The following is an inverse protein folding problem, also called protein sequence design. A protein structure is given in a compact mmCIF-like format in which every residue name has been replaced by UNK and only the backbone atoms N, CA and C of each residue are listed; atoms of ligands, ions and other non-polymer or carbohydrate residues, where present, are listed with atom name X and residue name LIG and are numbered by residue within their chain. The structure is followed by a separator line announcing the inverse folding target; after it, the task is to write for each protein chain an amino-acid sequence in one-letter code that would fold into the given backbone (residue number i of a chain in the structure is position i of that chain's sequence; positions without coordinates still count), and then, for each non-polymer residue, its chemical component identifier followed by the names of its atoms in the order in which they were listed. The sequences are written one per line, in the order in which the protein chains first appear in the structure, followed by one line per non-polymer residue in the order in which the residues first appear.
data_IF_068973670219
#
_entry.id   IF_068973670219
#
_cell.length_a   1.000
_cell.length_b   1.000
_cell.length_c   1.000
_cell.angle_alpha   90.00
_cell.angle_beta   90.00
_cell.angle_gamma   90.00
#
_symmetry.space_group_name_H-M   'P 1'
#
loop_
_entity.id
_entity.type
_entity.pdbx_description
1 polymer ?
#
# COMPACT_ATOMS: atom_id res chain seq x y z
N UNK A 1 32.30 -10.08 -42.19
CA UNK A 1 30.99 -10.51 -41.84
C UNK A 1 30.89 -9.87 -40.13
N UNK A 2 30.30 -8.56 -40.07
CA UNK A 2 30.26 -7.56 -39.24
C UNK A 2 29.44 -8.31 -37.93
N UNK A 3 28.86 -8.63 -36.90
CA UNK A 3 27.98 -8.21 -35.71
C UNK A 3 27.96 -7.37 -35.14
N UNK A 4 26.28 -6.84 -36.00
CA UNK A 4 25.99 -5.45 -35.84
C UNK A 4 25.81 -5.10 -33.96
N UNK A 5 26.62 -4.50 -33.48
CA UNK A 5 26.01 -3.96 -32.19
C UNK A 5 24.86 -2.83 -32.08
N UNK A 6 24.00 -3.26 -31.00
CA UNK A 6 22.79 -2.69 -31.16
C UNK A 6 23.26 -1.22 -30.09
N UNK A 7 22.96 0.01 -30.73
CA UNK A 7 23.12 1.09 -30.40
C UNK A 7 22.13 1.64 -29.09
N UNK A 8 22.88 1.80 -27.94
CA UNK A 8 22.54 2.56 -26.69
C UNK A 8 21.16 2.58 -26.05
N UNK A 9 21.58 1.60 -25.14
CA UNK A 9 20.80 1.66 -23.58
C UNK A 9 21.09 3.06 -23.70
N UNK A 10 20.29 4.49 -24.03
CA UNK A 10 19.97 6.02 -23.47
C UNK A 10 19.77 5.47 -21.64
N UNK A 11 21.04 6.09 -21.60
CA UNK A 11 20.90 6.38 -19.76
C UNK A 11 19.86 7.54 -19.39
N UNK A 12 19.14 8.15 -20.28
CA UNK A 12 17.37 8.39 -19.72
C UNK A 12 17.02 7.40 -18.67
N UNK A 13 17.52 7.45 -17.29
CA UNK A 13 16.41 6.85 -16.55
C UNK A 13 15.22 7.87 -16.36
N UNK A 14 14.18 7.99 -17.02
CA UNK A 14 13.19 8.83 -16.47
C UNK A 14 12.75 7.67 -15.05
N UNK A 15 12.16 8.56 -14.26
CA UNK A 15 11.42 7.75 -12.89
C UNK A 15 10.78 6.24 -13.30
N UNK A 16 11.64 5.65 -12.91
CA UNK A 16 11.20 3.57 -12.87
C UNK A 16 9.56 3.59 -11.69
N UNK A 17 8.83 4.00 -12.66
CA UNK A 17 7.28 3.52 -12.54
C UNK A 17 7.03 2.76 -11.36
N UNK A 18 8.21 1.89 -10.99
CA UNK A 18 7.77 0.91 -10.17
C UNK A 18 8.87 0.40 -8.99
N UNK A 19 8.16 0.02 -7.98
CA UNK A 19 9.02 -0.48 -6.57
C UNK A 19 9.88 -1.01 -6.44
N UNK A 20 10.10 -1.51 -7.61
CA UNK A 20 11.59 -2.33 -7.61
C UNK A 20 11.30 -4.02 -7.13
N UNK A 21 9.81 -4.21 -7.33
CA UNK A 21 9.90 -5.52 -7.03
C UNK A 21 8.80 -6.04 -7.03
N UNK A 22 7.95 -7.30 -7.92
CA UNK A 22 6.68 -8.07 -7.50
C UNK A 22 6.98 -8.37 -6.85
N UNK A 23 5.09 -8.22 -5.96
CA UNK A 23 4.90 -9.18 -4.63
C UNK A 23 4.37 -10.50 -5.13
N UNK A 24 4.65 -11.37 -4.23
CA UNK A 24 3.93 -12.95 -4.73
C UNK A 24 2.84 -13.25 -3.25
N UNK A 25 1.81 -13.57 -3.90
CA UNK A 25 0.64 -13.64 -2.15
C UNK A 25 -0.01 -14.81 -2.88
N UNK A 26 -0.18 -15.51 -1.63
CA UNK A 26 -1.10 -16.93 -1.51
C UNK A 26 -2.60 -16.96 -0.88
N UNK A 27 -3.65 -16.86 -1.57
CA UNK A 27 -4.66 -16.34 -0.71
C UNK A 27 -5.37 -17.76 -0.73
N UNK A 28 -6.18 -18.32 0.23
CA UNK A 28 -6.72 -19.55 0.36
C UNK A 28 -8.70 -18.28 0.00
N UNK A 29 -9.25 -18.89 -1.32
CA UNK A 29 -10.55 -18.84 -1.08
C UNK A 29 -11.58 -18.67 -0.38
N UNK A 30 -11.77 -19.92 -0.07
CA UNK A 30 -13.09 -20.50 0.81
C UNK A 30 -12.25 -21.24 1.93
N UNK A 31 -12.38 -20.34 3.41
CA UNK A 31 -12.26 -21.02 4.73
C UNK A 31 -12.92 -22.21 4.61
N UNK A 32 -12.30 -23.76 4.40
CA UNK A 32 -13.20 -24.78 4.66
C UNK A 32 -13.20 -25.63 3.25
N UNK A 33 -13.27 -25.21 2.60
CA UNK A 33 -13.05 -25.71 1.11
C UNK A 33 -11.37 -26.24 0.87
N UNK A 34 -11.39 -26.80 1.32
CA UNK A 34 -10.04 -27.74 0.95
C UNK A 34 -9.12 -27.53 -0.45
N UNK A 35 -8.30 -27.02 -1.16
CA UNK A 35 -7.61 -27.41 -1.95
C UNK A 35 -7.96 -26.24 -2.99
N UNK A 36 -8.52 -25.32 -3.22
CA UNK A 36 -8.82 -23.85 -3.73
C UNK A 36 -8.31 -22.62 -3.11
N UNK A 37 -7.24 -22.09 -3.72
CA UNK A 37 -6.62 -20.84 -3.62
C UNK A 37 -5.82 -20.03 -4.80
N UNK A 38 -5.49 -19.26 -4.87
CA UNK A 38 -5.20 -18.26 -5.65
C UNK A 38 -3.42 -17.28 -5.47
N UNK A 39 -2.40 -18.26 -6.69
CA UNK A 39 -1.18 -17.17 -6.43
C UNK A 39 -2.06 -15.95 -7.32
N UNK A 40 -1.25 -14.96 -6.76
CA UNK A 40 -0.81 -13.38 -6.98
C UNK A 40 0.27 -13.00 -7.11
N UNK A 41 0.66 -12.21 -8.45
CA UNK A 41 1.32 -11.77 -8.80
C UNK A 41 1.42 -10.51 -8.83
N UNK A 42 1.80 -9.45 -8.36
CA UNK A 42 1.26 -8.01 -8.14
C UNK A 42 2.40 -6.80 -8.33
N UNK A 43 2.93 -6.67 -9.24
CA UNK A 43 3.83 -5.60 -9.37
C UNK A 43 3.33 -3.83 -9.39
N UNK A 44 3.51 -3.34 -8.35
CA UNK A 44 2.84 -2.01 -8.31
C UNK A 44 3.59 -0.80 -9.28
N UNK A 45 2.44 0.15 -9.99
CA UNK A 45 2.57 0.75 -10.41
C UNK A 45 2.05 2.10 -10.69
N UNK A 46 1.94 2.85 -11.34
CA UNK A 46 1.03 4.19 -11.15
C UNK A 46 0.00 4.20 -12.85
N UNK A 47 0.51 3.69 -13.66
CA UNK A 47 -0.22 3.64 -15.10
C UNK A 47 -1.16 2.74 -15.03
N UNK A 48 -2.52 3.20 -15.75
CA UNK A 48 -3.04 2.70 -15.99
C UNK A 48 -2.98 1.28 -16.62
N UNK A 49 -3.69 0.07 -15.77
CA UNK A 49 -3.46 -1.36 -16.08
C UNK A 49 -4.91 -2.05 -16.74
N UNK A 50 -4.75 -2.80 -18.00
CA UNK A 50 -5.77 -3.65 -18.40
C UNK A 50 -5.79 -4.87 -18.20
N UNK A 51 -7.07 -5.53 -17.24
CA UNK A 51 -6.73 -6.77 -16.52
C UNK A 51 -7.83 -7.79 -17.57
N UNK A 52 -7.77 -8.82 -17.94
CA UNK A 52 -8.32 -10.20 -18.87
C UNK A 52 -8.12 -11.25 -18.41
N UNK A 53 -9.11 -12.40 -18.60
CA UNK A 53 -8.98 -13.81 -18.09
C UNK A 53 -8.38 -13.99 -19.43
N UNK A 54 -6.91 -14.87 -19.59
CA UNK A 54 -6.71 -15.19 -20.73
C UNK A 54 -6.40 -16.92 -21.38
N UNK A 55 -7.08 -17.20 -20.30
CA UNK A 55 -6.63 -18.92 -20.33
C UNK A 55 -7.93 -19.65 -18.52
N UNK A 56 -8.51 -20.67 -18.94
CA UNK A 56 -8.93 -21.02 -17.56
C UNK A 56 -7.84 -20.98 -16.18
N UNK A 57 -8.00 -20.35 -15.39
CA UNK A 57 -7.65 -19.65 -14.29
C UNK A 57 -6.03 -19.30 -14.18
N UNK A 58 -5.45 -18.38 -15.36
CA UNK A 58 -4.78 -17.54 -15.45
C UNK A 58 -5.44 -15.97 -16.41
N UNK A 59 -5.38 -15.06 -14.89
CA UNK A 59 -6.01 -14.09 -15.40
C UNK A 59 -4.23 -13.13 -15.04
N UNK A 60 -4.95 -12.13 -16.26
CA UNK A 60 -2.86 -11.06 -15.97
C UNK A 60 -3.88 -9.83 -16.83
N UNK A 61 -2.65 -8.82 -15.86
CA UNK A 61 -2.97 -7.68 -16.17
C UNK A 61 -1.47 -7.07 -17.13
N UNK A 62 -1.86 -6.04 -17.61
CA UNK A 62 -0.22 -5.25 -18.59
C UNK A 62 -0.99 -3.41 -18.24
N UNK A 63 0.21 -2.78 -18.12
CA UNK A 63 -0.20 -1.53 -18.36
C UNK A 63 -0.65 -0.97 -19.70
N UNK A 64 -1.53 -0.53 -19.77
CA UNK A 64 -2.29 0.29 -21.69
C UNK A 64 -1.23 1.10 -22.38
N UNK A 65 -0.23 2.03 -21.54
CA UNK A 65 0.72 2.68 -22.56
C UNK A 65 1.83 1.85 -22.95
N UNK A 66 2.50 1.09 -21.58
CA UNK A 66 3.58 0.27 -21.98
C UNK A 66 3.48 -1.23 -22.89
N UNK A 67 3.61 -1.14 -24.51
CA UNK A 67 3.27 -2.62 -24.99
C UNK A 67 4.52 -3.14 -24.69
N UNK A 68 5.71 -2.98 -24.13
CA UNK A 68 6.91 -3.42 -23.98
C UNK A 68 6.94 -4.01 -22.60
N UNK A 69 6.17 -3.52 -21.81
CA UNK A 69 6.07 -4.09 -19.98
C UNK A 69 6.03 -5.32 -19.88
N UNK A 70 6.29 -5.65 -18.78
CA UNK A 70 5.93 -7.01 -17.90
C UNK A 70 4.60 -6.85 -17.60
N UNK A 71 4.07 -8.28 -17.25
CA UNK A 71 2.43 -7.82 -16.41
C UNK A 71 2.90 -7.42 -14.79
N UNK A 72 1.90 -6.47 -14.92
CA UNK A 72 1.82 -5.94 -13.48
C UNK A 72 1.48 -6.35 -12.41
N UNK A 73 0.29 -7.50 -13.43
CA UNK A 73 -0.69 -8.52 -12.21
C UNK A 73 -1.15 -10.01 -13.23
N UNK A 74 0.03 -11.46 -11.96
CA UNK A 74 -0.78 -12.59 -12.43
C UNK A 74 -1.64 -13.01 -11.64
N UNK A 75 -2.87 -13.31 -11.76
CA UNK A 75 -3.05 -14.71 -10.84
C UNK A 75 -3.10 -15.84 -11.85
N UNK A 76 -2.84 -16.83 -10.35
CA UNK A 76 -3.30 -18.38 -10.84
C UNK A 76 -3.58 -19.05 -9.90
N UNK A 77 -4.66 -20.08 -10.68
CA UNK A 77 -5.59 -20.47 -9.78
C UNK A 77 -5.07 -21.50 -9.17
N UNK A 78 -4.82 -22.08 -7.92
CA UNK A 78 -4.28 -23.26 -7.90
C UNK A 78 -5.27 -24.54 -7.20
N UNK A 79 -4.72 -25.69 -7.75
CA UNK A 79 -5.42 -26.75 -7.38
C UNK A 79 -4.62 -27.62 -6.64
N UNK A 80 -5.44 -27.83 -4.91
CA UNK A 80 -4.61 -27.97 -3.63
C UNK A 80 -3.30 -27.85 -3.65
N UNK A 81 -3.22 -26.66 -3.60
CA UNK A 81 -1.63 -25.52 -3.12
C UNK A 81 -0.93 -26.14 -4.31
N UNK A 82 -1.49 -26.52 -5.40
CA UNK A 82 -0.37 -26.85 -6.92
C UNK A 82 -0.72 -25.79 -8.17
N UNK A 83 0.39 -25.77 -8.50
CA UNK A 83 0.11 -24.62 -9.97
C UNK A 83 -0.34 -25.98 -10.79
N UNK A 84 -1.14 -25.93 -11.95
CA UNK A 84 -1.30 -26.19 -12.44
C UNK A 84 -0.32 -26.58 -13.84
N UNK A 85 0.06 -27.81 -14.38
CA UNK A 85 0.91 -27.70 -15.25
C UNK A 85 1.45 -27.29 -16.31
N UNK A 86 0.29 -26.87 -17.05
CA UNK A 86 0.37 -25.69 -18.23
C UNK A 86 0.38 -24.54 -17.60
N UNK A 87 0.08 -24.12 -16.45
CA UNK A 87 0.12 -22.75 -16.06
C UNK A 87 2.15 -23.07 -14.82
N UNK A 88 2.54 -23.86 -15.06
CA UNK A 88 4.09 -23.79 -14.78
C UNK A 88 4.97 -23.49 -15.48
N UNK A 89 4.51 -23.76 -17.20
CA UNK A 89 5.52 -23.85 -18.35
C UNK A 89 5.17 -22.30 -18.67
N UNK A 90 4.03 -21.68 -18.57
CA UNK A 90 3.62 -20.37 -19.20
C UNK A 90 4.77 -19.40 -17.94
N UNK A 91 4.38 -19.46 -16.68
CA UNK A 91 4.80 -18.77 -15.45
C UNK A 91 6.71 -19.00 -15.74
N UNK A 92 7.28 -19.90 -16.41
CA UNK A 92 8.93 -20.52 -16.03
C UNK A 92 9.58 -20.77 -14.68
N UNK A 93 10.44 -21.33 -14.39
CA UNK A 93 11.44 -22.16 -13.40
C UNK A 93 11.16 -21.02 -12.56
N UNK A 94 11.51 -19.93 -12.55
CA UNK A 94 11.88 -18.98 -11.40
C UNK A 94 10.72 -18.65 -11.16
N UNK A 95 9.78 -17.81 -11.77
CA UNK A 95 8.48 -18.36 -11.11
C UNK A 95 8.30 -18.89 -9.62
N UNK A 96 7.76 -20.09 -11.02
CA UNK A 96 7.33 -21.17 -10.52
C UNK A 96 8.27 -21.56 -8.95
N UNK A 97 9.43 -21.65 -9.22
CA UNK A 97 10.56 -21.92 -7.90
C UNK A 97 9.97 -20.82 -6.41
N UNK A 98 9.80 -19.49 -6.65
CA UNK A 98 9.35 -18.51 -5.60
C UNK A 98 7.58 -18.75 -5.46
N UNK A 99 6.59 -19.31 -6.17
CA UNK A 99 5.57 -19.72 -5.99
C UNK A 99 5.15 -20.81 -4.96
N UNK A 100 5.89 -22.16 -5.65
CA UNK A 100 5.87 -22.94 -4.66
C UNK A 100 6.66 -22.72 -3.00
N UNK A 101 7.72 -22.15 -2.86
CA UNK A 101 7.98 -21.69 -1.78
C UNK A 101 6.59 -20.58 -1.12
N UNK A 102 6.11 -20.02 -1.52
CA UNK A 102 4.83 -19.56 -1.29
C UNK A 102 3.60 -20.02 -0.83
N UNK A 103 3.55 -21.16 -1.50
CA UNK A 103 2.40 -22.34 -1.54
C UNK A 103 2.49 -23.07 -0.28
N UNK A 104 3.96 -23.51 -0.15
CA UNK A 104 4.57 -24.76 0.96
C UNK A 104 4.50 -23.93 2.43
N UNK A 105 4.48 -21.78 2.18
CA UNK A 105 4.59 -21.53 3.73
C UNK A 105 3.46 -21.50 4.78
N UNK A 106 3.32 -21.64 5.88
CA UNK A 106 2.63 -21.04 6.94
C UNK A 106 2.00 -19.92 6.18
N UNK A 107 0.90 -20.33 6.76
CA UNK A 107 -0.52 -19.07 6.31
C UNK A 107 0.40 -17.23 6.88
N UNK A 108 0.67 -17.35 7.75
CA UNK A 108 1.71 -15.83 8.17
C UNK A 108 2.09 -15.34 7.11
N UNK A 109 3.12 -16.25 6.39
CA UNK A 109 4.22 -16.48 5.80
C UNK A 109 4.09 -16.51 4.05
N UNK A 110 2.56 -17.03 3.75
CA UNK A 110 2.41 -16.90 2.48
C UNK A 110 2.82 -15.54 1.72
N UNK A 111 3.68 -15.13 1.22
CA UNK A 111 4.31 -13.78 0.56
C UNK A 111 5.67 -14.09 0.14
N UNK A 112 5.67 -13.36 -0.58
CA UNK A 112 7.44 -13.31 -1.32
C UNK A 112 8.00 -12.19 -2.35
N UNK A 113 8.91 -11.58 -2.08
CA UNK A 113 9.61 -10.56 -2.99
C UNK A 113 9.85 -11.49 -4.03
N UNK A 114 9.30 -11.09 -5.32
CA UNK A 114 9.84 -10.90 -6.92
C UNK A 114 10.75 -10.14 -7.53
N UNK A 115 12.05 -10.58 -7.65
CA UNK A 115 12.99 -9.46 -8.74
C UNK A 115 12.09 -9.48 -9.77
N UNK A 116 12.16 -7.86 -10.36
CA UNK A 116 11.81 -7.22 -11.89
C UNK A 116 12.59 -8.16 -12.77
N UNK A 117 13.85 -8.69 -12.54
CA UNK A 117 14.54 -9.22 -13.52
C UNK A 117 13.91 -10.46 -14.48
N UNK A 118 13.01 -11.19 -13.03
CA UNK A 118 12.50 -12.38 -13.26
C UNK A 118 11.06 -12.20 -13.93
N UNK A 119 10.62 -10.89 -13.66
CA UNK A 119 9.12 -10.78 -14.56
C UNK A 119 10.04 -9.87 -15.88
N UNK A 120 10.73 -9.59 -16.18
CA UNK A 120 11.11 -8.66 -17.00
C UNK A 120 11.30 -10.18 -18.17
N UNK A 121 11.97 -11.62 -17.71
CA UNK A 121 12.00 -12.58 -18.78
C UNK A 121 10.93 -12.95 -19.37
N UNK A 122 9.61 -12.88 -18.55
CA UNK A 122 7.89 -13.13 -18.88
C UNK A 122 7.45 -12.16 -19.40
N UNK A 123 8.03 -10.59 -19.81
CA UNK A 123 7.74 -9.50 -20.57
C UNK A 123 7.52 -10.30 -22.11
N UNK A 124 8.74 -10.91 -22.25
CA UNK A 124 8.81 -11.56 -23.83
C UNK A 124 8.21 -12.83 -24.23
N UNK A 125 7.84 -13.52 -23.31
CA UNK A 125 7.30 -15.07 -23.56
C UNK A 125 5.50 -14.75 -23.29
N UNK A 126 5.04 -13.39 -22.74
CA UNK A 126 3.83 -13.25 -22.95
C UNK A 126 3.49 -12.13 -23.63
N UNK A 127 4.63 -11.67 -24.36
CA UNK A 127 3.70 -10.64 -25.66
C UNK A 127 2.65 -10.74 -26.36
N UNK A 128 2.18 -12.22 -26.51
CA UNK A 128 1.13 -12.55 -27.55
C UNK A 128 -0.38 -12.46 -26.54
N UNK A 129 -0.02 -12.71 -25.56
CA UNK A 129 -0.96 -11.98 -24.36
C UNK A 129 -1.32 -11.15 -24.41
N UNK A 130 0.12 -9.98 -23.86
CA UNK A 130 -0.37 -8.62 -23.73
C UNK A 130 -0.99 -7.94 -25.28
N UNK A 131 -0.60 -8.56 -26.75
CA UNK A 131 -1.35 -8.10 -27.73
C UNK A 131 -2.83 -7.86 -27.48
N UNK A 132 -3.09 -9.37 -27.25
CA UNK A 132 -4.46 -9.75 -26.89
C UNK A 132 -5.44 -8.69 -26.12
N UNK A 133 -4.44 -8.81 -24.58
CA UNK A 133 -5.54 -8.03 -23.51
C UNK A 133 -5.77 -6.52 -24.54
N UNK A 134 -4.84 -6.10 -24.16
CA UNK A 134 -4.72 -4.71 -24.59
C UNK A 134 -5.43 -4.39 -26.52
N UNK A 135 -5.82 -5.21 -26.72
CA UNK A 135 -6.26 -5.07 -28.22
C UNK A 135 -7.98 -5.53 -28.13
N UNK A 136 -8.49 -6.15 -26.91
CA UNK A 136 -9.77 -6.19 -26.59
C UNK A 136 -9.92 -5.00 -26.06
N UNK A 137 -9.37 -4.36 -25.05
CA UNK A 137 -9.18 -3.01 -24.38
C UNK A 137 -10.06 -1.84 -25.27
N UNK A 138 -9.14 -2.06 -26.69
CA UNK A 138 -9.00 -0.83 -27.55
C UNK A 138 -10.41 -1.07 -28.63
N UNK A 139 -10.75 -2.48 -28.77
CA UNK A 139 -12.27 -2.55 -29.49
C UNK A 139 -13.28 -2.01 -28.50
N UNK A 140 -13.21 -2.47 -26.76
CA UNK A 140 -14.21 -1.92 -26.05
C UNK A 140 -14.87 -0.42 -25.76
N UNK A 141 -13.12 0.05 -25.86
CA UNK A 141 -13.12 1.50 -25.87
C UNK A 141 -13.62 2.58 -27.07
N UNK A 142 -13.49 1.44 -28.62
CA UNK A 142 -13.78 2.24 -29.81
C UNK A 142 -15.46 1.35 -30.02
N UNK A 143 -16.09 0.72 -29.30
CA UNK A 143 -17.52 1.32 -29.32
C UNK A 143 -18.42 2.03 -28.39
N UNK A 144 -17.51 2.51 -27.74
CA UNK A 144 -18.38 3.59 -26.48
C UNK A 144 -18.34 5.28 -26.91
N UNK A 145 -16.81 5.21 -27.86
CA UNK A 145 -16.89 6.21 -28.49
C UNK A 145 -17.69 6.97 -29.62
N UNK A 146 -18.34 5.74 -29.93
CA UNK A 146 -19.65 6.53 -30.92
C UNK A 146 -20.59 6.91 -31.09
N UNK A 147 -20.82 7.68 -29.18
CA UNK A 147 -22.10 8.57 -29.06
C UNK A 147 -21.33 10.14 -29.02
N UNK A 148 -21.80 10.88 -29.60
CA UNK A 148 -21.80 12.03 -30.22
C UNK A 148 -21.80 12.86 -29.05
N UNK A 149 -21.00 13.11 -28.01
CA UNK A 149 -21.46 14.60 -27.36
C UNK A 149 -19.84 15.39 -27.51
N UNK A 150 -20.41 16.66 -28.05
CA UNK A 150 -19.08 17.24 -28.26
C UNK A 150 -18.69 17.55 -27.04
N UNK A 151 -17.37 18.00 -27.44
CA UNK A 151 -16.43 18.21 -26.34
C UNK A 151 -16.36 19.59 -25.75
N UNK A 152 -16.62 20.40 -24.84
CA UNK A 152 -16.38 21.17 -24.42
C UNK A 152 -14.46 21.73 -23.87
N UNK A 153 -13.93 22.14 -24.21
CA UNK A 153 -12.65 22.59 -24.24
C UNK A 153 -12.30 23.84 -23.12
N UNK A 154 -11.79 23.30 -21.76
CA UNK A 154 -11.03 24.16 -21.45
C UNK A 154 -10.20 23.00 -19.80
N UNK A 155 -10.84 22.06 -19.51
CA UNK A 155 -10.33 22.02 -18.59
C UNK A 155 -8.81 20.69 -18.23
N UNK A 156 -8.12 20.93 -17.15
CA UNK A 156 -6.69 20.95 -17.32
C UNK A 156 -6.60 19.44 -16.60
N UNK A 157 -5.54 18.53 -16.93
CA UNK A 157 -5.47 17.22 -17.03
C UNK A 157 -4.64 16.93 -15.77
N UNK A 158 -4.26 18.05 -14.71
CA UNK A 158 -3.28 17.81 -13.45
C UNK A 158 -3.95 16.72 -12.55
N UNK A 159 -5.14 16.61 -12.23
CA UNK A 159 -5.83 16.06 -11.21
C UNK A 159 -6.19 14.81 -11.27
N UNK A 160 -6.66 13.98 -12.36
CA UNK A 160 -7.10 13.16 -12.47
C UNK A 160 -6.34 11.53 -12.31
N UNK A 161 -5.12 12.05 -12.40
CA UNK A 161 -4.02 10.68 -12.14
C UNK A 161 -3.68 10.79 -10.55
N UNK A 162 -4.45 11.50 -9.43
CA UNK A 162 -4.02 11.25 -8.15
C UNK A 162 -5.04 10.20 -7.44
N UNK A 163 -6.20 9.25 -8.30
CA UNK A 163 -7.11 8.26 -7.79
C UNK A 163 -6.81 6.91 -6.95
N UNK A 164 -7.22 7.31 -5.88
CA UNK A 164 -6.52 5.89 -5.03
C UNK A 164 -6.92 4.80 -5.75
N UNK A 165 -5.94 3.94 -6.30
CA UNK A 165 -5.52 2.73 -6.85
C UNK A 165 -6.36 1.82 -6.16
N UNK A 166 -7.53 0.99 -6.49
CA UNK A 166 -8.76 0.02 -6.14
C UNK A 166 -8.50 -0.94 -6.66
N UNK A 167 -8.35 -2.27 -5.93
CA UNK A 167 -8.94 -3.59 -5.98
C UNK A 167 -9.57 -4.62 -5.23
N UNK A 168 -10.13 -5.38 -5.38
CA UNK A 168 -11.02 -6.79 -5.54
C UNK A 168 -10.34 -7.77 -4.70
N UNK A 169 -10.25 -8.25 -3.57
CA UNK A 169 -10.03 -9.56 -2.90
C UNK A 169 -11.00 -10.23 -2.20
N UNK A 170 -10.87 -11.57 -2.39
CA UNK A 170 -11.48 -12.42 -1.57
C UNK A 170 -11.59 -12.36 -0.20
N UNK A 171 -12.67 -11.66 0.53
CA UNK A 171 -12.80 -10.77 2.20
C UNK A 171 -12.81 -9.39 1.66
N UNK A 172 -13.16 -8.50 0.64
CA UNK A 172 -13.90 -7.30 0.59
C UNK A 172 -12.89 -6.63 -1.00
N UNK A 173 -12.99 -5.20 -0.52
CA UNK A 173 -12.42 -4.22 -1.26
C UNK A 173 -11.01 -3.62 -0.79
N UNK A 174 -9.98 -3.32 -1.60
CA UNK A 174 -8.63 -2.27 -0.59
C UNK A 174 -8.40 -1.36 -1.71
N UNK A 175 -7.39 -0.26 -1.43
CA UNK A 175 -6.98 0.92 -2.25
C UNK A 175 -6.07 1.03 -1.67
N UNK A 176 -5.00 1.26 -2.32
CA UNK A 176 -3.84 2.19 -2.23
C UNK A 176 -3.76 3.33 -2.19
N UNK A 177 -3.55 4.14 -0.93
CA UNK A 177 -3.31 5.84 -0.88
C UNK A 177 -1.62 6.30 -0.73
N UNK A 178 -1.42 7.45 -1.49
CA UNK A 178 -0.63 8.11 -1.95
C UNK A 178 0.43 8.40 -0.64
N UNK A 179 1.16 8.12 -0.43
CA UNK A 179 2.28 8.39 0.55
C UNK A 179 3.38 9.66 0.12
N UNK A 180 3.04 10.44 -1.10
CA UNK A 180 3.91 11.31 -1.07
C UNK A 180 4.06 12.81 -0.23
N UNK A 181 2.09 12.96 -0.24
CA UNK A 181 1.92 13.62 0.87
C UNK A 181 2.91 13.43 2.54
N UNK A 182 2.55 12.13 2.86
CA UNK A 182 3.50 11.90 3.95
C UNK A 182 5.30 12.05 3.63
N UNK A 183 5.53 11.79 3.20
CA UNK A 183 6.95 12.43 2.62
C UNK A 183 7.27 13.69 2.55
N UNK A 184 6.83 14.69 2.04
CA UNK A 184 6.56 15.81 1.67
C UNK A 184 6.55 16.74 2.76
N UNK A 185 5.81 16.21 3.84
CA UNK A 185 5.12 16.56 5.14
C UNK A 185 6.50 16.13 6.10
N UNK A 186 7.50 16.03 5.87
CA UNK A 186 8.53 15.31 6.89
C UNK A 186 9.16 16.80 6.54
N UNK A 187 9.37 17.15 5.52
CA UNK A 187 10.22 18.70 5.33
C UNK A 187 10.15 19.32 6.53
N UNK A 188 8.96 19.71 6.71
CA UNK A 188 8.38 20.73 7.14
C UNK A 188 8.26 20.33 8.99
N UNK A 189 8.62 19.38 9.30
CA UNK A 189 8.57 19.02 10.82
C UNK A 189 10.28 19.35 11.64
N UNK A 190 9.72 20.16 12.78
CA UNK A 190 11.39 20.11 13.76
C UNK A 190 11.64 19.11 14.36
N UNK A 191 12.48 18.73 14.05
CA UNK A 191 13.15 17.49 14.42
C UNK A 191 13.44 16.04 14.13
N UNK A 192 13.12 15.97 12.45
CA UNK A 192 12.88 14.76 12.13
C UNK A 192 14.83 14.15 11.73
N UNK A 193 15.29 14.91 12.24
CA UNK A 193 17.30 14.45 11.73
C UNK A 193 17.66 14.01 12.91
N UNK A 194 16.81 13.42 13.81
CA UNK A 194 17.18 13.03 15.40
C UNK A 194 16.16 11.36 15.57
N UNK A 195 15.40 11.15 14.80
CA UNK A 195 14.68 9.83 15.29
C UNK A 195 15.57 8.72 15.61
N UNK A 196 16.34 8.80 16.84
CA UNK A 196 17.46 8.24 17.08
C UNK A 196 17.69 6.74 16.88
N UNK A 197 18.57 6.51 15.26
CA UNK A 197 19.44 4.64 15.73
C UNK A 197 20.07 4.80 16.80
N UNK A 198 19.69 4.24 18.20
CA UNK A 198 20.17 3.84 19.04
C UNK A 198 21.21 3.17 18.66
N UNK A 199 21.55 3.06 18.29
CA UNK A 199 22.69 2.23 17.77
C UNK A 199 23.79 1.57 18.99
N UNK A 200 23.79 0.69 19.68
CA UNK A 200 24.94 0.46 21.08
C UNK A 200 25.97 0.97 20.81
N UNK A 201 26.20 2.21 21.58
CA UNK A 201 27.51 2.36 21.73
C UNK A 201 28.43 1.54 22.74
N UNK A 202 28.95 0.90 22.75
CA UNK A 202 29.93 0.03 23.53
C UNK A 202 31.11 0.62 24.20
N UNK A 203 30.51 1.70 25.37
CA UNK A 203 31.92 2.53 26.05
C UNK A 203 32.38 1.89 27.23
N UNK A 204 33.15 1.14 26.92
CA UNK A 204 34.15 0.53 28.11
C UNK A 204 35.43 1.95 28.08
N UNK A 205 34.92 2.22 29.09
CA UNK A 205 35.14 3.42 30.09
C UNK A 205 36.34 3.10 31.25
N UNK A 206 37.49 3.23 31.69
CA UNK A 206 38.09 2.23 32.86
C UNK A 206 37.74 3.47 33.88
N UNK A 207 37.39 2.62 35.03
CA UNK A 207 37.73 3.15 36.26
C UNK A 207 38.98 4.20 36.48
N UNK A 208 38.48 5.64 37.23
CA UNK A 208 38.98 6.21 37.93
C UNK A 208 38.43 6.82 39.46
N UNK A 209 39.04 6.42 40.25
CA UNK A 209 38.51 6.91 41.57
C UNK A 209 39.72 7.68 42.09
N UNK A 210 38.90 8.78 42.23
CA UNK A 210 39.47 9.95 43.00
C UNK A 210 38.83 10.72 43.73
N UNK A 211 39.13 10.45 45.28
CA UNK A 211 37.98 11.21 46.56
C UNK A 211 38.97 12.86 46.44
N UNK A 212 37.63 13.91 46.94
CA UNK A 212 38.48 15.07 47.44
C UNK A 212 37.59 15.84 47.70
N UNK A 213 36.91 16.40 48.59
CA UNK A 213 35.72 17.14 49.14
C UNK A 213 35.85 19.00 49.21
N UNK A 214 34.53 18.71 49.34
CA UNK A 214 33.78 20.32 49.69
C UNK A 214 34.98 21.53 49.28
N UNK A 215 33.60 22.81 48.20
CA UNK A 215 33.51 23.87 48.48
C UNK A 215 32.19 24.46 48.59
N UNK A 216 31.44 24.99 49.65
CA UNK A 216 30.31 25.55 50.15
C UNK A 216 30.78 26.99 49.78
N UNK A 217 29.60 27.06 48.35
CA UNK A 217 29.85 28.44 47.76
C UNK A 217 28.38 28.96 47.71
N UNK A 218 27.69 30.10 48.48
CA UNK A 218 26.39 30.50 48.42
C UNK A 218 26.69 31.40 47.49
N UNK A 219 25.97 31.36 46.34
CA UNK A 219 25.26 32.34 45.43
C UNK A 219 24.08 32.77 45.82
N UNK A 220 23.58 34.43 46.00
CA UNK A 220 22.13 34.48 46.15
C UNK A 220 21.56 34.60 45.11
N UNK A 221 20.05 33.99 44.93
CA UNK A 221 18.63 34.05 43.91
C UNK A 221 18.81 35.31 43.12
N UNK A 222 19.24 35.08 41.71
CA UNK A 222 18.26 35.69 40.75
C UNK A 222 17.30 35.22 40.21
N UNK A 223 15.80 35.90 40.30
CA UNK A 223 14.76 35.53 40.04
C UNK A 223 14.34 35.69 38.30
N UNK A 224 13.17 34.60 37.61
CA UNK A 224 12.64 35.04 37.15
C UNK A 224 13.11 35.30 35.31
N UNK A 225 13.85 34.21 35.22
CA UNK A 225 14.20 34.05 33.99
C UNK A 225 12.54 33.09 33.15
N UNK A 226 11.43 33.13 33.07
CA UNK A 226 10.23 32.62 32.77
C UNK A 226 10.58 32.13 31.33
N UNK A 227 11.45 30.85 31.09
CA UNK A 227 11.56 30.18 30.33
C UNK A 227 10.24 29.68 29.96
N UNK A 228 10.21 30.76 28.39
CA UNK A 228 9.37 30.83 27.70
C UNK A 228 9.64 29.20 27.22
N UNK A 229 9.37 28.41 27.55
CA UNK A 229 8.61 27.26 27.01
C UNK A 229 7.32 27.05 26.52
N UNK A 230 7.13 27.98 25.87
CA UNK A 230 5.77 28.04 24.65
C UNK A 230 6.50 26.51 24.24
N UNK A 231 5.37 25.53 24.98
CA UNK A 231 5.22 24.57 24.12
C UNK A 231 5.34 24.58 22.89
N UNK A 232 6.48 24.47 21.64
CA UNK A 232 6.84 24.02 20.51
C UNK A 232 5.75 22.79 20.55
N UNK A 233 4.57 22.12 20.83
CA UNK A 233 3.70 21.81 20.35
C UNK A 233 3.90 21.10 18.78
N UNK A 234 5.04 20.02 18.18
CA UNK A 234 5.35 20.22 17.28
C UNK A 234 4.56 20.00 16.06
N UNK A 235 4.37 21.41 15.44
CA UNK A 235 3.00 21.11 14.28
C UNK A 235 3.05 19.76 13.57
N UNK A 236 1.80 19.11 13.86
CA UNK A 236 1.79 17.49 13.37
C UNK A 236 1.41 18.23 11.85
N UNK A 237 2.17 17.68 11.09
CA UNK A 237 1.77 17.22 9.50
C UNK A 237 0.48 16.76 9.49
N UNK A 238 -0.46 17.42 8.79
CA UNK A 238 -1.65 16.57 8.29
C UNK A 238 -2.25 16.82 7.12
N UNK A 239 -2.94 15.49 6.49
CA UNK A 239 -3.87 15.75 5.12
C UNK A 239 -4.67 14.44 5.06
N UNK A 240 -5.20 14.90 3.59
CA UNK A 240 -6.39 13.96 3.13
C UNK A 240 -6.28 12.67 2.28
N UNK A 241 -6.46 11.58 2.34
CA UNK A 241 -6.64 10.58 1.57
C UNK A 241 -7.80 10.65 1.00
N UNK A 242 -8.45 10.35 -0.56
CA UNK A 242 -9.63 9.90 -1.17
C UNK A 242 -9.87 8.50 -1.02
N UNK A 243 -10.68 7.82 -0.92
CA UNK A 243 -10.86 6.35 -1.24
C UNK A 243 -11.98 6.25 -1.75
N UNK A 244 -12.18 5.33 -2.68
CA UNK A 244 -12.82 4.74 -4.01
C UNK A 244 -14.46 4.67 -3.64
N UNK A 245 -15.33 5.39 -3.97
CA UNK A 245 -16.57 5.23 -3.52
C UNK A 245 -17.13 3.87 -2.92
N UNK A 246 -17.60 2.77 -3.17
CA UNK A 246 -17.31 1.40 -3.22
C UNK A 246 -16.59 0.77 -2.09
N UNK A 247 -15.57 1.28 -2.09
CA UNK A 247 -14.79 0.99 -0.43
C UNK A 247 -15.54 1.72 0.80
N UNK A 248 -15.57 2.68 0.77
CA UNK A 248 -16.31 3.54 1.10
C UNK A 248 -17.55 3.47 1.88
N UNK A 249 -18.37 3.11 0.48
CA UNK A 249 -19.90 2.82 1.05
C UNK A 249 -20.20 1.34 1.64
N UNK A 250 -19.34 0.58 1.06
CA UNK A 250 -18.91 -0.50 1.99
C UNK A 250 -18.42 -0.61 3.54
N UNK A 251 -17.76 0.37 4.28
CA UNK A 251 -16.68 -0.20 4.97
C UNK A 251 -17.97 1.31 5.95
N UNK A 252 -19.94 2.07 5.42
CA UNK A 252 -19.71 2.91 5.98
C UNK A 252 -19.25 4.34 6.14
N UNK A 253 -18.11 4.47 5.78
CA UNK A 253 -17.53 5.97 6.12
C UNK A 253 -17.31 6.62 5.02
N UNK A 254 -16.99 7.58 5.17
CA UNK A 254 -16.69 9.48 4.15
C UNK A 254 -15.92 8.48 2.98
N UNK A 255 -15.52 9.17 2.20
CA UNK A 255 -14.82 9.66 1.16
C UNK A 255 -13.29 9.83 1.58
N UNK A 256 -13.46 10.19 2.87
CA UNK A 256 -12.13 11.09 3.18
C UNK A 256 -11.52 10.48 4.14
N UNK A 257 -9.76 10.00 4.23
CA UNK A 257 -9.54 9.77 4.97
C UNK A 257 -8.62 10.41 5.44
N UNK A 258 -8.81 11.28 7.25
CA UNK A 258 -8.09 12.61 7.64
C UNK A 258 -6.44 11.77 7.75
N UNK A 259 -5.37 12.45 7.98
CA UNK A 259 -4.35 11.47 9.01
C UNK A 259 -3.04 13.08 9.41
N UNK A 260 -2.69 12.20 10.32
CA UNK A 260 -1.93 13.11 10.70
C UNK A 260 -0.83 12.50 11.50
N UNK A 261 0.66 13.36 11.50
CA UNK A 261 1.71 12.56 11.91
C UNK A 261 2.56 12.80 13.10
N UNK A 262 2.08 11.94 14.25
CA UNK A 262 3.04 12.59 15.44
C UNK A 262 3.92 11.70 15.63
N UNK A 263 5.18 12.07 16.16
CA UNK A 263 6.08 11.12 17.25
C UNK A 263 6.37 10.02 16.29
N UNK A 264 6.87 10.17 15.12
CA UNK A 264 7.16 8.90 14.15
C UNK A 264 5.94 7.99 14.02
N UNK A 265 4.93 7.80 14.38
CA UNK A 265 3.22 7.73 13.87
C UNK A 265 2.78 8.12 13.23
N UNK A 266 1.66 7.98 12.04
CA UNK A 266 0.67 8.27 11.69
C UNK A 266 -0.56 7.70 12.21
N UNK A 267 -1.12 8.95 12.48
CA UNK A 267 -2.61 8.59 12.77
C UNK A 267 -3.82 8.76 11.74
N UNK A 268 -4.61 7.42 11.27
CA UNK A 268 -5.31 7.81 10.37
C UNK A 268 -7.03 7.49 10.87
N UNK A 269 -7.87 8.88 10.03
CA UNK A 269 -9.08 8.84 10.99
C UNK A 269 -9.72 9.08 10.10
N UNK A 270 -11.09 7.84 10.09
CA UNK A 270 -12.19 8.15 9.07
C UNK A 270 -13.22 8.79 10.16
N UNK A 271 -14.48 8.93 9.22
CA UNK A 271 -15.56 9.64 9.29
C UNK A 271 -17.00 9.12 9.32
N UNK A 272 -17.60 8.48 9.86
CA UNK A 272 -18.97 7.71 9.12
C UNK A 272 -19.19 8.63 8.24
N UNK A 273 -20.33 7.82 7.58
CA UNK A 273 -21.49 8.70 6.83
C UNK A 273 -22.27 9.05 7.80
N UNK A 274 -23.41 10.33 7.42
CA UNK A 274 -24.24 10.67 8.14
C UNK A 274 -25.58 9.30 7.80
N UNK A 275 -25.65 9.21 6.25
CA UNK A 275 -26.93 8.27 6.11
C UNK A 275 -27.24 6.55 6.42
N UNK A 276 -25.78 6.59 6.86
CA UNK A 276 -25.67 5.34 7.88
C UNK A 276 -26.23 5.23 9.01
N UNK A 277 -26.71 6.11 9.50
CA UNK A 277 -27.06 6.76 10.61
C UNK A 277 -28.62 6.40 11.21
N UNK A 278 -29.83 5.68 9.95
CA UNK A 278 -30.88 5.48 9.82
C UNK A 278 -31.37 4.23 11.19
N UNK A 279 -31.61 4.09 12.27
CA UNK A 279 -31.86 3.55 13.15
C UNK A 279 -31.44 3.81 14.60
N UNK A 280 -31.00 4.58 14.92
CA UNK A 280 -30.71 5.09 16.78
C UNK A 280 -31.65 6.81 16.88
N UNK A 281 -33.09 5.81 16.82
CA UNK A 281 -34.19 6.38 17.41
C UNK A 281 -34.24 6.27 18.90
N UNK A 282 -33.32 7.03 20.05
CA UNK A 282 -33.52 6.84 21.70
C UNK A 282 -32.71 5.69 22.52
N UNK A 283 -32.15 7.03 23.09
CA UNK A 283 -31.00 6.28 24.20
C UNK A 283 -29.91 5.62 23.35
N UNK A 284 -28.32 6.24 24.37
CA UNK A 284 -26.92 5.86 24.13
C UNK A 284 -26.74 5.44 23.22
N UNK A 285 -26.69 5.42 21.84
CA UNK A 285 -26.51 4.22 20.56
C UNK A 285 -25.20 3.44 20.74
N UNK A 286 -25.35 2.08 20.34
CA UNK A 286 -24.54 1.03 20.98
C UNK A 286 -24.08 1.46 19.52
N UNK A 287 -22.47 1.93 19.81
CA UNK A 287 -21.05 1.79 18.76
C UNK A 287 -20.91 0.66 18.55
N UNK A 288 -21.45 0.02 19.14
CA UNK A 288 -20.99 -1.60 18.87
C UNK A 288 -21.35 -2.10 17.69
N UNK A 289 -21.54 -1.59 16.87
CA UNK A 289 -22.20 -2.15 15.46
C UNK A 289 -21.75 -1.70 14.29
N UNK A 290 -20.62 -1.40 13.78
CA UNK A 290 -19.88 -0.95 12.71
C UNK A 290 -20.20 -2.55 11.82
N UNK A 291 -21.10 -2.29 10.68
CA UNK A 291 -21.21 -2.92 9.98
C UNK A 291 -20.27 -4.11 9.60
N UNK A 292 -19.03 -3.67 9.18
CA UNK A 292 -17.69 -3.84 8.76
C UNK A 292 -16.60 -3.01 9.80
N UNK A 293 -15.23 -4.07 9.41
CA UNK A 293 -14.27 -3.61 10.09
C UNK A 293 -13.87 -2.97 8.92
N UNK A 294 -12.96 -1.45 9.25
CA UNK A 294 -12.18 -1.11 8.12
C UNK A 294 -10.58 -0.86 9.17
N UNK A 295 -9.87 -1.89 7.54
CA UNK A 295 -8.09 -1.94 8.33
C UNK A 295 -7.78 -1.05 7.50
N UNK A 296 -6.10 -0.58 7.81
CA UNK A 296 -5.08 0.21 7.34
C UNK A 296 -3.71 -0.44 7.49
N UNK A 297 -2.68 -0.49 6.75
CA UNK A 297 -1.16 -0.57 6.71
C UNK A 297 -0.56 -0.06 5.58
N UNK A 298 0.77 -0.45 6.35
CA UNK A 298 1.81 0.48 5.13
C UNK A 298 1.84 -1.16 4.54
N UNK A 299 1.91 -0.95 2.99
CA UNK A 299 2.92 -1.58 2.23
C UNK A 299 4.28 -2.09 2.25
N UNK A 300 4.65 -2.61 3.72
CA UNK A 300 6.07 -2.97 3.78
C UNK A 300 6.18 -4.83 3.23
N UNK A 301 5.03 -5.17 3.62
CA UNK A 301 5.00 -6.75 2.88
C UNK A 301 4.73 -7.51 5.06
N UNK A 302 4.97 -6.64 5.73
CA UNK A 302 4.40 -7.52 7.20
C UNK A 302 3.07 -8.14 6.86
N UNK A 303 2.15 -7.90 6.09
CA UNK A 303 0.76 -8.67 6.29
C UNK A 303 -0.22 -7.72 8.07
N UNK A 304 0.80 -7.09 8.38
CA UNK A 304 -0.10 -6.77 9.62
C UNK A 304 -1.08 -5.36 9.39
N UNK A 305 -1.92 -5.55 9.67
CA UNK A 305 -3.57 -4.90 9.70
C UNK A 305 -3.50 -4.04 10.74
N UNK A 306 -3.82 -2.71 11.19
CA UNK A 306 -4.17 -2.00 11.93
C UNK A 306 -6.28 -1.58 11.61
N UNK A 307 -6.56 -2.19 12.71
CA UNK A 307 -8.20 -2.23 12.67
C UNK A 307 -8.36 -0.26 12.65
N UNK A 308 -9.04 0.54 12.63
CA UNK A 308 -9.84 1.45 12.76
C UNK A 308 -11.09 1.20 13.99
N UNK A 309 -10.65 1.31 15.11
CA UNK A 309 -10.81 1.42 16.48
C UNK A 309 -12.42 2.93 16.42
N UNK A 310 -13.39 2.29 16.82
CA UNK A 310 -14.41 3.47 17.55
C UNK A 310 -14.09 4.37 18.63
N UNK A 311 -14.15 5.89 17.98
CA UNK A 311 -13.90 6.78 19.05
C UNK A 311 -14.73 7.21 19.70
N UNK A 312 -14.43 8.06 20.69
CA UNK A 312 -16.06 8.66 21.55
C UNK A 312 -16.23 9.69 20.85
N UNK A 313 -15.72 10.43 19.75
CA UNK A 313 -16.26 11.26 18.99
C UNK A 313 -17.22 11.36 17.68
N UNK A 314 -17.15 9.88 17.71
CA UNK A 314 -18.09 8.87 16.61
C UNK A 314 -16.81 9.17 15.00
N UNK A 315 -15.44 9.28 15.28
CA UNK A 315 -14.71 9.04 14.34
C UNK A 315 -14.24 7.07 14.52
N UNK A 316 -13.64 6.86 13.46
CA UNK A 316 -12.50 5.86 13.77
C UNK A 316 -11.08 5.86 13.41
N UNK A 317 -10.46 5.55 14.26
CA UNK A 317 -8.58 5.94 14.38
C UNK A 317 -8.18 4.43 14.39
N UNK A 318 -7.04 4.76 13.66
CA UNK A 318 -6.00 3.60 13.65
C UNK A 318 -4.59 4.20 14.11
N UNK A 319 -3.68 3.58 14.42
CA UNK A 319 -2.40 4.17 14.53
C UNK A 319 -1.06 3.39 13.49
N UNK A 320 -0.16 3.85 12.62
CA UNK A 320 -0.04 2.66 12.37
C UNK A 320 2.01 3.74 12.54
N UNK A 321 2.34 2.61 12.90
CA UNK A 321 4.29 2.85 13.90
C UNK A 321 4.84 3.04 11.98
N UNK A 322 5.68 4.08 12.47
CA UNK A 322 6.81 4.56 11.28
C UNK A 322 7.99 3.89 11.87
N UNK A 323 8.38 2.39 11.14
CA UNK A 323 9.17 1.67 11.38
C UNK A 323 10.65 2.23 10.60
N UNK A 324 10.25 2.93 9.19
CA UNK A 324 11.83 3.31 7.89
C UNK A 324 11.69 5.18 8.16
N UNK A 325 12.66 5.05 7.32
CA UNK A 325 13.05 7.04 7.39
C UNK A 325 11.75 6.94 6.37
N UNK A 326 11.29 8.21 6.44
CA UNK A 326 9.80 8.88 6.25
C UNK A 326 10.06 8.75 4.10
N UNK A 327 10.99 9.26 4.16
CA UNK A 327 11.47 9.12 2.40
C UNK A 327 11.05 7.65 1.98
N UNK A 328 11.59 6.71 2.90
CA UNK A 328 11.27 5.18 2.55
C UNK A 328 10.15 4.34 3.05
N UNK A 329 8.71 5.41 3.22
CA UNK A 329 7.66 4.69 3.64
C UNK A 329 6.94 4.05 2.34
N UNK A 330 6.70 2.90 2.25
CA UNK A 330 5.60 2.40 1.31
C UNK A 330 4.37 2.64 1.56
N UNK A 331 3.52 2.83 0.43
CA UNK A 331 2.57 3.02 0.13
C UNK A 331 1.49 2.46 1.28
N UNK A 332 0.41 3.33 1.97
CA UNK A 332 -0.33 2.70 2.74
C UNK A 332 -1.75 2.46 2.25
N UNK A 333 -2.34 1.39 2.73
CA UNK A 333 -3.17 0.56 1.97
C UNK A 333 -4.41 0.53 2.84
N UNK A 334 -5.62 0.39 2.48
CA UNK A 334 -6.89 0.80 3.29
C UNK A 334 -8.03 -0.71 3.05
N UNK A 335 -8.30 -1.64 3.50
CA UNK A 335 -9.42 -2.46 3.13
C UNK A 335 -11.00 -2.73 4.25
N UNK A 336 -11.88 -3.41 3.95
CA UNK A 336 -12.85 -3.40 4.22
C UNK A 336 -13.01 -5.17 4.67
N UNK A 337 -13.14 -5.62 5.77
CA UNK A 337 -13.66 -6.89 6.07
C UNK A 337 -14.47 -7.12 6.83
N UNK A 338 -15.55 -8.43 6.53
CA UNK A 338 -16.56 -8.46 7.12
C UNK A 338 -16.16 -8.26 8.69
N UNK A 339 -16.91 -8.13 9.32
CA UNK A 339 -16.38 -8.38 11.47
C UNK A 339 -16.35 -9.92 11.57
N UNK A 340 -17.05 -11.24 10.82
CA UNK A 340 -16.61 -12.07 11.34
C UNK A 340 -15.16 -13.22 10.75
N UNK A 341 -14.84 -12.23 9.41
CA UNK A 341 -14.04 -12.80 9.21
C UNK A 341 -13.93 -13.90 7.71
N UNK A 342 -15.51 -14.50 7.80
CA UNK A 342 -16.19 -14.72 6.71
C UNK A 342 -16.66 -13.86 5.66
N UNK A 343 -15.76 -13.94 4.29
CA UNK A 343 -16.07 -13.47 3.23
C UNK A 343 -17.30 -13.84 2.55
N UNK A 344 -17.83 -13.04 1.69
CA UNK A 344 -18.86 -13.48 1.44
C UNK A 344 -19.54 -14.83 0.39
#
# INVERSE_FOLDING_TARGET
MDVARRPGLGTETGPLAWDGFARVDYVDQTPGRRGRGRLQFTLLTVEQTMEADVRPGLRVAFVADDPDGPPVFIGVRTMGRRIPGDLRELLGASVVSVAEQVLAGPPRSRWARLDLRVLDALALAWAPYREQVLASHRAAAGQESTATTEPDADLPIDAADRRPRSGSWDGGLWALLAVDELRDADVDLPGAASLGMMGGNSGLGPMHATDGPQQRGDDPAEPGGASDQSAHRAEAARGRWEIPRDLAGLAGIERTLDWEIHAGEVHVVARRRPETSVGAVGGQGDFAAWPRTVEVSFDNGSGIWTPLAPHPDGTLRAQLTITVVLAQLPAVRVRVTDPDGAGP
#
